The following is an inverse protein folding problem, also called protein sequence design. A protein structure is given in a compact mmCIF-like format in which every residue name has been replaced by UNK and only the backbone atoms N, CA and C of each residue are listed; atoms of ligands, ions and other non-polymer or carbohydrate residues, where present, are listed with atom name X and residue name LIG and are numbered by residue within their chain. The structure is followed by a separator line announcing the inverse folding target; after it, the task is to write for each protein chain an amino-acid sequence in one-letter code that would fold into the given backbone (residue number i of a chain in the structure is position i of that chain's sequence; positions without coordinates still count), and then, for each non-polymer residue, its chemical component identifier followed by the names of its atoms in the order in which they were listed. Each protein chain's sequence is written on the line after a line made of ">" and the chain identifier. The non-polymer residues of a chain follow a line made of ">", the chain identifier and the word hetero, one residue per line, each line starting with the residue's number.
data_IF_965624355456
#
_entry.id   IF_965624355456
#
_cell.length_a   1.000
_cell.length_b   1.000
_cell.length_c   1.000
_cell.angle_alpha   90.00
_cell.angle_beta   90.00
_cell.angle_gamma   90.00
#
_symmetry.space_group_name_H-M   'P 1'
#
loop_
_entity.id
_entity.type
_entity.pdbx_description
1 polymer ?
#
# COMPACT_ATOMS: atom_id res chain seq x y z
N UNK A 1 40.29 -10.39 13.86
CA UNK A 1 39.77 -9.09 13.83
C UNK A 1 38.27 -9.58 13.45
N UNK A 2 38.21 -10.17 11.98
CA UNK A 2 37.51 -10.73 11.34
C UNK A 2 36.11 -11.34 12.15
N UNK A 3 36.51 -11.97 13.00
CA UNK A 3 35.41 -12.96 13.92
C UNK A 3 34.65 -11.72 14.81
N UNK A 4 35.27 -10.76 15.30
CA UNK A 4 34.64 -9.69 16.52
C UNK A 4 33.82 -9.04 15.87
N UNK A 5 34.23 -8.51 14.50
CA UNK A 5 33.23 -7.85 13.18
C UNK A 5 32.07 -8.46 13.32
N UNK A 6 32.16 -9.24 12.75
CA UNK A 6 30.92 -10.05 12.46
C UNK A 6 30.09 -10.67 13.42
N UNK A 7 30.30 -10.82 14.87
CA UNK A 7 29.67 -11.32 15.69
C UNK A 7 28.87 -9.91 16.03
N UNK A 8 29.56 -8.71 16.09
CA UNK A 8 29.16 -7.62 16.35
C UNK A 8 28.16 -7.00 15.62
N UNK A 9 28.15 -7.26 14.01
CA UNK A 9 27.24 -6.81 12.95
C UNK A 9 25.77 -7.73 13.04
N UNK A 10 26.33 -9.32 13.61
CA UNK A 10 24.75 -10.16 13.91
C UNK A 10 24.01 -9.24 14.74
N UNK A 11 24.30 -9.33 16.21
CA UNK A 11 24.07 -8.85 16.96
C UNK A 11 23.35 -7.20 16.94
N UNK A 12 23.73 -6.57 15.99
CA UNK A 12 23.25 -4.77 15.51
C UNK A 12 22.26 -4.89 14.50
N UNK A 13 21.93 -6.54 13.87
CA UNK A 13 21.20 -6.60 12.97
C UNK A 13 19.78 -7.26 14.14
N UNK A 14 20.06 -8.42 15.14
CA UNK A 14 19.39 -8.77 15.92
C UNK A 14 18.53 -7.86 16.68
N UNK A 15 19.29 -6.77 17.05
CA UNK A 15 18.71 -5.20 17.84
C UNK A 15 17.93 -4.63 17.16
N UNK A 16 18.39 -4.15 15.79
CA UNK A 16 17.55 -3.78 14.96
C UNK A 16 16.12 -4.40 14.51
N UNK A 17 15.98 -5.61 14.94
CA UNK A 17 15.16 -5.97 14.73
C UNK A 17 14.19 -6.64 16.18
N UNK A 18 14.63 -6.36 17.47
CA UNK A 18 14.21 -6.00 18.86
C UNK A 18 13.03 -5.19 18.24
N UNK A 19 12.14 -5.48 18.71
CA UNK A 19 11.09 -4.44 19.02
C UNK A 19 11.04 -3.33 20.31
N UNK A 20 11.21 -2.42 19.58
CA UNK A 20 11.90 -1.03 20.41
C UNK A 20 10.70 -1.23 21.55
N UNK A 21 10.46 -1.56 22.55
CA UNK A 21 9.80 -1.46 24.15
C UNK A 21 10.02 0.01 24.08
N UNK A 22 9.24 0.88 24.01
CA UNK A 22 9.32 2.45 24.59
C UNK A 22 9.05 1.81 26.25
N UNK A 23 10.72 2.16 26.95
CA UNK A 23 10.34 1.64 28.54
C UNK A 23 9.35 2.40 29.20
N UNK A 24 8.23 1.08 29.71
CA UNK A 24 7.19 1.89 30.94
C UNK A 24 6.78 0.34 31.13
N UNK A 25 7.26 -0.25 32.21
CA UNK A 25 6.17 -1.47 32.91
C UNK A 25 5.90 -2.64 32.32
N UNK A 26 6.73 -3.97 32.61
CA UNK A 26 5.93 -5.16 33.06
C UNK A 26 4.78 -5.58 33.60
N UNK A 27 4.61 -6.52 33.08
CA UNK A 27 3.50 -7.43 34.11
C UNK A 27 1.88 -6.89 33.72
N UNK A 28 1.17 -7.79 33.29
CA UNK A 28 -0.17 -7.44 32.93
C UNK A 28 -0.78 -6.40 33.53
N UNK A 29 -1.57 -5.35 32.31
CA UNK A 29 -2.73 -4.49 32.63
C UNK A 29 -3.06 -4.98 31.12
N UNK A 30 -4.52 -5.41 31.20
CA UNK A 30 -5.44 -5.73 30.41
C UNK A 30 -6.14 -4.13 29.90
N UNK A 31 -6.61 -4.27 28.62
CA UNK A 31 -7.39 -3.05 28.07
C UNK A 31 -6.89 -2.08 27.15
N UNK A 32 -7.47 -2.38 26.02
CA UNK A 32 -7.63 -1.43 25.19
C UNK A 32 -7.30 0.04 25.12
N UNK A 33 -6.02 0.01 24.97
CA UNK A 33 -4.52 1.33 24.21
C UNK A 33 -4.58 1.62 22.97
N UNK A 34 -5.80 1.48 22.17
CA UNK A 34 -5.60 1.64 20.99
C UNK A 34 -4.76 1.41 19.70
N UNK A 35 -5.06 -0.52 19.69
CA UNK A 35 -4.45 -0.73 18.51
C UNK A 35 -4.47 0.25 17.55
N UNK A 36 -4.64 1.47 16.86
CA UNK A 36 -3.98 1.85 15.84
C UNK A 36 -2.75 1.66 15.71
N UNK A 37 -2.59 0.58 15.59
CA UNK A 37 -1.03 -0.14 15.96
C UNK A 37 -0.24 0.38 14.72
N UNK A 38 0.93 1.29 15.10
CA UNK A 38 2.20 2.03 14.93
C UNK A 38 2.90 0.70 14.47
N UNK A 39 2.32 -0.55 14.45
CA UNK A 39 3.28 -1.70 14.86
C UNK A 39 2.94 -2.46 13.51
N UNK A 40 4.43 -2.84 12.97
CA UNK A 40 5.05 -3.76 11.46
C UNK A 40 3.61 -3.02 10.21
N UNK A 41 4.48 -2.10 9.86
CA UNK A 41 4.84 -2.23 8.32
C UNK A 41 3.04 -1.88 7.22
N UNK A 42 2.16 -2.48 8.00
CA UNK A 42 1.35 -2.86 7.09
C UNK A 42 -0.39 -3.05 7.89
N UNK A 43 -0.83 -2.25 8.93
CA UNK A 43 -1.98 -1.56 9.67
C UNK A 43 -3.19 -1.18 8.71
N UNK A 44 -3.70 -0.82 9.02
CA UNK A 44 -5.20 -0.23 8.45
C UNK A 44 -4.81 0.85 7.04
N UNK A 45 -3.91 1.53 7.21
CA UNK A 45 -3.34 1.90 5.74
C UNK A 45 -2.88 0.85 4.98
N UNK A 46 -2.18 0.40 4.90
CA UNK A 46 -1.64 -0.74 4.08
C UNK A 46 -2.88 -1.79 3.56
N UNK A 47 -3.75 -1.92 4.45
CA UNK A 47 -5.48 -2.59 4.17
C UNK A 47 -6.19 -1.48 3.14
N UNK A 48 -6.06 -0.06 3.27
CA UNK A 48 -7.01 0.78 2.66
C UNK A 48 -6.26 0.78 0.97
N UNK A 49 -4.81 0.90 1.23
CA UNK A 49 -4.04 0.78 -0.05
C UNK A 49 -4.47 -0.47 -1.23
N UNK A 50 -4.24 -1.38 -0.01
CA UNK A 50 -4.44 -2.72 -1.10
C UNK A 50 -6.34 -2.60 -1.70
N UNK A 51 -7.05 -2.53 -1.10
CA UNK A 51 -8.37 -2.14 -1.38
C UNK A 51 -8.46 -1.47 -2.49
N UNK A 52 -7.71 0.13 -2.81
CA UNK A 52 -7.88 0.78 -3.40
C UNK A 52 -7.29 0.50 -4.87
N UNK A 53 -6.31 -0.97 -4.51
CA UNK A 53 -5.14 -0.96 -6.00
C UNK A 53 -6.53 -2.15 -6.54
N UNK A 54 -7.25 -2.80 -5.96
CA UNK A 54 -8.58 -3.19 -6.14
C UNK A 54 -9.52 -3.09 -7.06
N UNK A 55 -9.77 -1.67 -6.47
CA UNK A 55 -10.67 -0.56 -7.49
C UNK A 55 -10.38 -0.10 -8.49
N UNK A 56 -9.15 -0.18 -8.83
CA UNK A 56 -8.83 0.29 -9.81
C UNK A 56 -8.49 -0.70 -11.10
N UNK A 57 -7.66 -1.55 -10.57
CA UNK A 57 -7.87 -2.36 -11.10
C UNK A 57 -9.11 -2.87 -11.73
N UNK A 58 -10.55 -3.08 -10.99
CA UNK A 58 -11.82 -3.09 -11.51
C UNK A 58 -12.14 -2.15 -12.60
N UNK A 59 -11.54 -0.54 -12.69
CA UNK A 59 -11.50 0.21 -13.21
C UNK A 59 -11.04 0.30 -14.62
N UNK A 60 -10.01 -0.14 -14.41
CA UNK A 60 -9.18 -0.50 -15.92
C UNK A 60 -9.38 -1.55 -16.65
N UNK A 61 -9.77 -2.30 -15.92
CA UNK A 61 -10.52 -3.56 -16.50
C UNK A 61 -12.18 -3.68 -17.16
N UNK A 62 -12.84 -2.97 -16.87
CA UNK A 62 -13.80 -2.16 -17.25
C UNK A 62 -13.69 -0.84 -17.90
N UNK A 63 -12.68 -0.42 -18.33
CA UNK A 63 -12.54 0.78 -19.31
C UNK A 63 -12.34 -0.06 -20.80
N UNK A 64 -12.81 0.97 -21.83
CA UNK A 64 -12.83 1.17 -23.37
C UNK A 64 -11.42 1.67 -23.24
N UNK A 65 -10.33 0.85 -23.29
CA UNK A 65 -9.26 1.37 -23.39
C UNK A 65 -8.33 -0.28 -24.14
N UNK A 66 -7.62 0.06 -25.12
CA UNK A 66 -6.42 -1.42 -25.82
C UNK A 66 -6.13 -2.37 -24.18
N UNK A 67 -5.85 -3.87 -24.58
CA UNK A 67 -5.42 -4.10 -23.93
C UNK A 67 -4.05 -3.99 -23.25
N UNK A 68 -2.80 -3.66 -24.17
CA UNK A 68 -1.74 -2.95 -23.68
C UNK A 68 -1.71 -2.31 -23.03
N UNK A 69 -2.65 -1.00 -22.81
CA UNK A 69 -3.09 0.14 -21.57
C UNK A 69 -3.50 -0.31 -20.38
N UNK A 70 -3.90 -1.35 -20.62
CA UNK A 70 -4.60 -1.63 -19.30
C UNK A 70 -3.58 -2.72 -18.24
N UNK A 71 -2.87 -3.18 -19.20
CA UNK A 71 -2.04 -4.24 -18.18
C UNK A 71 -1.07 -3.25 -17.88
N UNK A 72 -0.24 -2.19 -18.63
CA UNK A 72 0.21 -1.38 -18.47
C UNK A 72 0.41 0.14 -16.77
N UNK A 73 -1.04 0.00 -16.85
CA UNK A 73 -1.57 0.81 -15.56
C UNK A 73 -1.65 -0.22 -14.47
N UNK A 74 -2.24 -1.40 -14.81
CA UNK A 74 -1.88 -2.32 -13.92
C UNK A 74 -0.47 -2.58 -12.85
N UNK A 75 0.13 -2.55 -14.33
CA UNK A 75 1.23 -2.80 -13.07
C UNK A 75 1.83 -1.87 -12.37
N UNK A 76 1.70 -0.88 -13.18
CA UNK A 76 2.13 0.64 -11.93
C UNK A 76 2.01 0.50 -10.99
N UNK A 77 0.31 0.27 -10.85
CA UNK A 77 -0.27 0.41 -9.43
C UNK A 77 -0.19 -0.75 -8.78
N UNK A 78 0.25 -1.95 -8.91
CA UNK A 78 0.46 -3.08 -8.32
C UNK A 78 2.32 -2.81 -7.71
N UNK A 79 3.19 -2.76 -8.56
CA UNK A 79 4.47 -2.47 -8.04
C UNK A 79 4.74 -1.41 -6.98
N UNK A 80 4.04 -0.31 -7.52
CA UNK A 80 4.37 1.06 -6.64
C UNK A 80 2.84 1.14 -5.99
N UNK A 81 2.05 0.69 -4.74
CA UNK A 81 0.17 1.14 -4.43
C UNK A 81 0.39 2.59 -4.13
N UNK A 82 1.45 2.78 -3.49
CA UNK A 82 1.55 4.17 -3.44
C UNK A 82 1.07 5.42 -4.41
N UNK A 83 2.63 5.27 -5.24
CA UNK A 83 3.13 6.06 -6.01
C UNK A 83 2.64 5.98 -7.37
N UNK A 84 1.97 5.13 -7.66
CA UNK A 84 1.04 4.22 -8.82
C UNK A 84 -0.17 4.61 -8.63
N UNK A 85 -0.90 4.74 -7.67
CA UNK A 85 -2.38 5.38 -7.83
C UNK A 85 -2.03 7.03 -7.97
N UNK A 86 -1.36 7.53 -7.18
CA UNK A 86 -0.99 9.00 -7.31
C UNK A 86 -0.92 9.17 -9.24
N UNK A 87 0.16 8.58 -9.63
CA UNK A 87 0.54 8.70 -10.89
C UNK A 87 -1.25 8.13 -11.62
N UNK A 88 -1.98 7.08 -11.41
CA UNK A 88 -3.06 6.81 -12.09
C UNK A 88 -4.14 7.80 -11.44
N UNK A 89 -4.42 8.94 -10.65
CA UNK A 89 -5.04 9.37 -10.23
C UNK A 89 -5.01 10.87 -10.93
N UNK A 90 -3.80 11.11 -11.55
CA UNK A 90 -3.60 12.45 -11.96
C UNK A 90 -3.08 12.40 -13.50
N UNK A 91 -3.19 11.20 -14.31
CA UNK A 91 -2.46 11.01 -15.58
C UNK A 91 -3.12 10.14 -16.30
N UNK A 92 -4.27 9.22 -15.68
CA UNK A 92 -4.72 7.96 -16.11
C UNK A 92 -6.46 8.57 -17.01
N UNK A 93 -6.47 10.00 -17.26
CA UNK A 93 -7.28 10.21 -17.53
C UNK A 93 -9.02 9.41 -17.56
N UNK A 94 -9.34 9.22 -16.63
CA UNK A 94 -10.41 7.88 -16.39
C UNK A 94 -11.54 8.10 -17.17
N UNK A 95 -11.81 9.43 -17.04
CA UNK A 95 -13.09 9.69 -17.13
C UNK A 95 -13.18 9.84 -18.92
N UNK A 96 -12.34 10.12 -19.68
CA UNK A 96 -12.32 9.96 -20.82
C UNK A 96 -12.65 8.32 -21.30
N UNK A 97 -12.38 7.22 -20.13
CA UNK A 97 -12.51 5.82 -20.89
C UNK A 97 -13.33 5.10 -19.67
N UNK A 98 -14.53 5.64 -19.08
CA UNK A 98 -15.16 4.82 -18.44
C UNK A 98 -16.55 5.32 -18.94
N UNK A 99 -16.91 4.04 -19.10
CA UNK A 99 -18.08 3.19 -20.11
C UNK A 99 -19.53 3.83 -19.62
N UNK A 100 -19.54 5.01 -19.33
CA UNK A 100 -21.12 5.47 -19.27
C UNK A 100 -21.14 6.68 -18.95
N UNK A 101 -21.35 7.18 -19.37
CA UNK A 101 -22.30 9.07 -19.31
C UNK A 101 -22.60 9.41 -20.31
N UNK A 102 -23.24 8.75 -22.03
CA UNK A 102 -24.24 9.67 -22.62
C UNK A 102 -25.75 9.65 -22.87
N UNK A 103 -25.34 10.31 -21.65
CA UNK A 103 -27.11 10.75 -21.07
C UNK A 103 -26.83 11.97 -22.10
N UNK A 104 -27.51 11.39 -23.60
CA UNK A 104 -28.03 12.97 -24.09
C UNK A 104 -29.18 13.20 -23.57
N UNK A 105 -29.28 14.64 -23.10
CA UNK A 105 -30.64 15.34 -22.45
C UNK A 105 -31.92 15.35 -23.92
N UNK A 106 -32.63 14.30 -24.32
CA UNK A 106 -33.79 14.65 -25.60
C UNK A 106 -34.34 16.09 -25.26
N UNK A 107 -34.36 16.16 -26.30
CA UNK A 107 -35.12 18.01 -26.63
C UNK A 107 -35.98 17.94 -25.98
#
# INVERSE_FOLDING_TARGET
>A
MIQNVLIQLFLAALAFAAPITDGGDGTLHAMNKDMIGYGTGGGIVGLIVLVLDVLVFIEVLKSNRPPSHKLLWCLIVFLFPILGMLIYFLFSNREAHKTGGAYEPLP
#
